data_IF_530889851097
#
_entry.id   IF_530889851097
#
_cell.length_a   1.000
_cell.length_b   1.000
_cell.length_c   1.000
_cell.angle_alpha   90.00
_cell.angle_beta   90.00
_cell.angle_gamma   90.00
#
_symmetry.space_group_name_H-M   'P 1'
#
loop_
_entity.id
_entity.type
_entity.pdbx_description
1 polymer ?
#
# COMPACT_ATOMS: atom_id res chain seq x y z
N UNK A 1 -33.44 -7.04 21.78
CA UNK A 1 -33.81 -7.70 20.45
C UNK A 1 -32.92 -6.87 19.63
N UNK A 2 -31.43 -7.65 19.01
CA UNK A 2 -30.69 -6.60 18.52
C UNK A 2 -30.81 -7.02 16.85
N UNK A 3 -31.24 -5.81 16.21
CA UNK A 3 -31.84 -5.55 14.77
C UNK A 3 -30.72 -6.08 14.32
N UNK A 4 -31.03 -7.21 13.33
CA UNK A 4 -29.84 -7.67 12.53
C UNK A 4 -29.85 -7.09 11.30
N UNK A 5 -28.85 -6.05 11.39
CA UNK A 5 -28.45 -5.35 9.94
C UNK A 5 -28.56 -5.95 8.59
N UNK A 6 -29.88 -6.18 7.99
CA UNK A 6 -29.44 -6.79 6.95
C UNK A 6 -29.31 -5.98 5.64
N UNK A 7 -27.46 -6.05 5.66
CA UNK A 7 -27.04 -5.14 4.31
C UNK A 7 -27.33 -5.81 3.31
N UNK A 8 -28.07 -5.14 2.14
CA UNK A 8 -28.87 -5.98 1.35
C UNK A 8 -27.42 -6.36 0.20
N UNK A 9 -27.00 -7.33 -0.14
CA UNK A 9 -25.91 -7.66 -1.05
C UNK A 9 -26.66 -7.45 -2.60
N UNK A 10 -26.25 -6.37 -3.00
CA UNK A 10 -26.44 -6.00 -4.46
C UNK A 10 -26.16 -4.64 -4.52
N UNK A 11 -25.12 -3.77 -4.61
CA UNK A 11 -24.55 -2.99 -5.12
C UNK A 11 -24.03 -2.52 -5.90
N UNK A 12 -24.28 -1.67 -7.05
CA UNK A 12 -22.79 -1.68 -8.30
C UNK A 12 -21.60 -1.77 -7.99
N UNK A 13 -21.36 -2.97 -8.80
CA UNK A 13 -19.78 -3.42 -8.87
C UNK A 13 -19.14 -2.77 -10.42
N UNK A 14 -17.96 -1.72 -9.89
CA UNK A 14 -17.11 -1.20 -10.74
C UNK A 14 -16.43 -2.41 -11.85
N UNK A 15 -16.47 -2.64 -13.11
CA UNK A 15 -15.69 -3.45 -13.87
C UNK A 15 -14.44 -3.43 -13.61
N UNK A 16 -14.03 -2.15 -12.73
CA UNK A 16 -11.93 -2.52 -11.99
C UNK A 16 -12.34 -3.36 -10.91
N UNK A 17 -13.00 -3.49 -9.89
CA UNK A 17 -13.37 -4.34 -9.13
C UNK A 17 -13.81 -5.77 -9.52
N UNK A 18 -14.26 -6.17 -10.27
CA UNK A 18 -14.61 -7.18 -11.11
C UNK A 18 -13.01 -7.71 -11.89
N UNK A 19 -12.61 -7.12 -12.35
CA UNK A 19 -11.17 -6.71 -12.87
C UNK A 19 -10.10 -7.62 -12.05
N UNK A 20 -9.78 -7.02 -10.96
CA UNK A 20 -9.23 -6.81 -10.06
C UNK A 20 -9.39 -8.69 -8.98
N UNK A 21 -10.93 -8.49 -9.01
CA UNK A 21 -11.02 -9.66 -7.90
C UNK A 21 -11.06 -10.91 -9.01
N UNK A 22 -11.33 -10.92 -10.17
CA UNK A 22 -10.59 -12.06 -11.49
C UNK A 22 -9.23 -12.17 -11.54
N UNK A 23 -8.40 -11.12 -11.47
CA UNK A 23 -6.65 -11.19 -11.50
C UNK A 23 -6.08 -11.81 -9.95
N UNK A 24 -6.83 -11.63 -9.45
CA UNK A 24 -6.45 -12.22 -7.80
C UNK A 24 -6.21 -13.41 -7.66
N UNK A 25 -7.37 -13.92 -8.04
CA UNK A 25 -8.23 -15.53 -7.56
C UNK A 25 -7.29 -15.92 -8.92
N UNK A 26 -6.94 -16.10 -9.99
CA UNK A 26 -6.05 -16.14 -11.02
C UNK A 26 -5.04 -16.11 -10.71
N UNK A 27 -4.31 -15.16 -10.31
CA UNK A 27 -2.70 -14.87 -9.67
C UNK A 27 -2.55 -15.01 -8.21
N UNK A 28 -2.67 -16.31 -7.54
CA UNK A 28 -2.79 -16.04 -6.23
C UNK A 28 -0.92 -15.77 -5.47
N UNK A 29 0.09 -15.40 -6.13
CA UNK A 29 1.71 -15.10 -6.65
C UNK A 29 1.32 -13.57 -6.26
N UNK A 30 0.40 -13.14 -6.73
CA UNK A 30 0.25 -11.36 -6.74
C UNK A 30 -0.11 -10.95 -5.74
N UNK A 31 -0.94 -11.36 -4.58
CA UNK A 31 -1.31 -11.36 -3.51
C UNK A 31 -0.34 -11.03 -2.71
N UNK A 32 1.11 -12.73 -2.67
CA UNK A 32 2.14 -12.78 -1.62
C UNK A 32 3.15 -11.86 -1.87
N UNK A 33 2.80 -11.07 -3.39
CA UNK A 33 3.41 -10.35 -3.95
C UNK A 33 3.38 -8.97 -3.05
N UNK A 34 2.04 -8.77 -2.62
CA UNK A 34 1.70 -7.37 -2.25
C UNK A 34 1.97 -7.49 -0.88
N UNK A 35 1.88 -8.57 -0.26
CA UNK A 35 2.03 -8.48 1.16
C UNK A 35 3.35 -8.67 1.62
N UNK A 36 4.21 -9.18 0.82
CA UNK A 36 5.61 -8.93 0.68
C UNK A 36 6.24 -7.64 0.50
N UNK A 37 5.74 -6.75 -0.20
CA UNK A 37 6.05 -5.79 -0.52
C UNK A 37 5.61 -4.51 0.45
N UNK A 38 4.29 -4.50 1.33
CA UNK A 38 4.02 -4.64 2.54
C UNK A 38 4.87 -4.25 3.47
N UNK A 39 5.32 -4.98 3.75
CA UNK A 39 6.12 -5.61 4.50
C UNK A 39 8.10 -5.07 4.36
N UNK A 40 7.90 -5.05 3.02
CA UNK A 40 9.53 -4.39 2.80
C UNK A 40 9.64 -2.50 3.76
N UNK A 41 8.31 -2.24 2.89
CA UNK A 41 8.05 -0.84 2.85
C UNK A 41 7.80 -0.45 4.61
N UNK A 42 6.89 -0.90 4.84
CA UNK A 42 6.08 -0.70 6.30
C UNK A 42 6.83 -1.28 7.51
N UNK A 43 7.35 -2.28 7.60
CA UNK A 43 8.05 -3.13 8.58
C UNK A 43 9.45 -3.06 8.17
N UNK A 44 9.85 -2.46 7.87
CA UNK A 44 11.30 -2.31 7.46
C UNK A 44 12.02 -1.92 8.79
N UNK A 45 13.28 -2.03 8.72
CA UNK A 45 13.82 -2.01 10.52
C UNK A 45 14.90 -0.71 9.68
N UNK A 46 14.69 0.10 10.44
CA UNK A 46 15.51 1.25 10.35
C UNK A 46 16.79 1.32 11.47
N UNK A 47 17.85 1.47 10.41
CA UNK A 47 19.02 1.40 11.40
C UNK A 47 19.27 2.69 11.81
N UNK A 48 19.27 3.46 12.46
CA UNK A 48 19.24 4.71 13.52
C UNK A 48 20.73 5.61 13.15
N UNK A 49 21.64 4.33 13.62
CA UNK A 49 22.72 5.18 13.20
C UNK A 49 23.44 5.41 11.76
N UNK A 50 23.03 4.64 10.57
CA UNK A 50 22.83 5.03 9.30
C UNK A 50 22.31 6.14 9.10
N UNK A 51 20.73 5.75 9.67
CA UNK A 51 19.61 7.11 9.26
C UNK A 51 20.78 8.65 9.93
N UNK A 52 21.32 7.92 10.79
CA UNK A 52 22.04 9.63 11.47
C UNK A 52 23.28 10.45 10.42
N UNK A 53 23.65 9.31 10.13
CA UNK A 53 25.01 9.30 8.94
C UNK A 53 24.79 9.94 8.15
N UNK A 54 23.34 9.30 7.22
CA UNK A 54 23.01 10.01 6.08
C UNK A 54 21.88 11.93 6.41
N UNK A 55 21.59 11.99 7.25
CA UNK A 55 20.86 13.04 7.83
C UNK A 55 22.57 14.32 7.84
N UNK A 56 23.38 13.93 8.55
CA UNK A 56 24.76 14.71 8.90
C UNK A 56 24.94 14.85 6.64
N UNK A 57 25.38 14.06 6.08
CA UNK A 57 26.08 14.20 5.22
C UNK A 57 24.73 14.81 4.18
N UNK A 58 23.35 15.02 4.27
CA UNK A 58 22.77 15.68 3.54
C UNK A 58 23.25 17.19 2.90
N UNK A 59 23.27 17.25 1.95
CA UNK A 59 23.00 18.71 1.11
C UNK A 59 22.24 19.74 0.92
N UNK A 60 21.76 20.84 1.10
CA UNK A 60 20.95 21.54 0.78
C UNK A 60 20.35 21.64 -0.59
N UNK A 61 19.10 20.94 -0.52
CA UNK A 61 18.46 20.72 -2.21
C UNK A 61 18.06 22.07 -2.59
N UNK A 62 19.04 22.50 -3.65
CA UNK A 62 17.86 24.11 -4.32
C UNK A 62 16.61 24.21 -4.60
N UNK A 63 16.39 25.19 -4.22
CA UNK A 63 14.28 24.89 -4.27
C UNK A 63 14.05 24.98 -5.65
N UNK A 64 12.49 24.15 -5.62
CA UNK A 64 12.95 23.38 -7.21
C UNK A 64 12.06 25.14 -7.39
N UNK A 65 12.25 25.43 -8.41
CA UNK A 65 12.06 26.55 -9.79
C UNK A 65 10.33 26.46 -10.14
N UNK A 66 9.15 26.98 -9.96
CA UNK A 66 8.13 26.66 -10.25
C UNK A 66 7.91 28.27 -10.56
N UNK A 67 7.84 28.12 -12.23
CA UNK A 67 7.55 29.62 -13.32
C UNK A 67 6.09 29.16 -12.73
#
# INVERSE_FOLDING_TARGET
>A
MPHALTCRRGGYVSEFTRFIDGYLRDHPQAQASQRLGWRIYWERPLNVEQWRRAERDKVPEPPYHYD
#
